data_IF_229996204722
#
_entry.id   IF_229996204722
#
_cell.length_a   1.000
_cell.length_b   1.000
_cell.length_c   1.000
_cell.angle_alpha   90.00
_cell.angle_beta   90.00
_cell.angle_gamma   90.00
#
_symmetry.space_group_name_H-M   'P 1'
#
loop_
_entity.id
_entity.type
_entity.pdbx_description
1 polymer ?
#
# COMPACT_ATOMS: atom_id res chain seq x y z
N UNK A 1 10.34 12.68 10.71
CA UNK A 1 10.51 14.15 10.77
C UNK A 1 10.21 14.61 9.04
N UNK A 2 9.67 15.08 8.57
CA UNK A 2 9.86 15.32 6.77
C UNK A 2 10.66 16.28 6.32
N UNK A 3 11.33 17.15 7.17
CA UNK A 3 12.27 18.43 6.99
C UNK A 3 14.00 17.68 6.99
N UNK A 4 13.79 16.50 7.17
CA UNK A 4 15.59 15.79 7.31
C UNK A 4 15.73 15.38 5.76
N UNK A 5 16.79 15.79 5.32
CA UNK A 5 17.04 15.24 4.19
C UNK A 5 17.78 13.74 3.67
N UNK A 6 16.91 13.03 3.89
CA UNK A 6 16.74 12.08 3.54
C UNK A 6 16.97 11.54 2.66
N UNK A 7 18.23 10.86 2.46
CA UNK A 7 19.19 9.51 1.07
C UNK A 7 18.77 8.19 2.07
N UNK A 8 19.64 7.54 0.50
CA UNK A 8 19.48 5.85 1.29
C UNK A 8 20.90 6.06 2.27
N UNK A 9 21.98 7.17 2.10
CA UNK A 9 22.98 7.07 2.67
C UNK A 9 22.62 6.84 3.93
N UNK A 10 21.88 8.34 4.46
CA UNK A 10 21.21 8.56 5.38
C UNK A 10 20.66 7.10 6.56
N UNK A 11 19.76 6.74 5.67
CA UNK A 11 19.38 5.26 6.34
C UNK A 11 20.20 4.37 6.79
N UNK A 12 21.19 4.35 5.76
CA UNK A 12 22.43 3.31 5.94
C UNK A 12 22.73 2.92 6.95
N UNK A 13 23.18 4.70 7.16
CA UNK A 13 24.64 5.10 8.04
C UNK A 13 24.17 4.58 9.37
N UNK A 14 22.52 4.67 9.99
CA UNK A 14 21.72 4.63 11.33
C UNK A 14 20.98 3.80 11.10
N UNK A 15 20.85 2.15 10.42
CA UNK A 15 19.99 1.67 10.35
C UNK A 15 19.80 0.88 11.53
N UNK A 16 20.45 1.18 12.49
CA UNK A 16 20.86 -0.02 13.91
C UNK A 16 19.80 1.27 14.91
N UNK A 17 19.58 2.27 14.43
CA UNK A 17 19.03 3.86 15.18
C UNK A 17 17.45 3.88 14.90
N UNK A 18 17.03 4.02 14.06
CA UNK A 18 15.41 4.03 13.07
C UNK A 18 14.61 3.07 14.16
N UNK A 19 14.24 3.80 13.88
CA UNK A 19 12.02 2.99 14.54
C UNK A 19 11.58 2.78 13.08
N UNK A 20 11.70 1.38 12.67
CA UNK A 20 11.26 1.11 11.36
C UNK A 20 9.57 1.60 11.24
N UNK A 21 9.20 1.17 12.47
CA UNK A 21 7.52 1.65 12.32
C UNK A 21 7.25 2.93 12.09
N UNK A 22 8.11 3.95 12.52
CA UNK A 22 8.26 5.48 11.73
C UNK A 22 8.25 5.46 10.84
N UNK A 23 9.10 5.23 10.29
CA UNK A 23 10.19 5.09 8.83
C UNK A 23 9.52 4.33 7.87
N UNK A 24 8.67 3.37 8.24
CA UNK A 24 7.59 2.98 7.22
C UNK A 24 6.18 3.69 6.68
N UNK A 25 5.88 4.47 7.70
CA UNK A 25 4.88 5.84 7.69
C UNK A 25 5.40 6.78 7.08
N UNK A 26 6.40 6.77 6.95
CA UNK A 26 7.57 8.22 6.45
C UNK A 26 6.90 8.51 4.85
N UNK A 27 6.60 9.50 4.32
CA UNK A 27 6.02 9.85 2.68
C UNK A 27 7.07 10.42 2.76
N UNK A 28 8.28 11.24 3.19
CA UNK A 28 9.00 11.96 2.66
C UNK A 28 10.47 11.18 2.88
N UNK A 29 10.24 10.01 2.60
CA UNK A 29 11.86 9.16 2.66
C UNK A 29 11.81 9.01 0.89
N UNK A 30 13.22 8.66 0.46
CA UNK A 30 12.95 8.27 -1.12
C UNK A 30 12.80 6.81 -1.46
N UNK A 31 11.71 6.40 -1.36
CA UNK A 31 10.90 5.34 -1.97
C UNK A 31 11.56 4.57 -2.98
N UNK A 32 11.59 3.39 -3.64
CA UNK A 32 12.29 2.60 -4.20
C UNK A 32 11.51 1.59 -4.12
N UNK A 33 11.64 0.34 -5.29
CA UNK A 33 11.73 -0.83 -5.12
C UNK A 33 12.96 -1.23 -4.10
N UNK A 34 14.00 -0.90 -4.99
CA UNK A 34 15.41 -1.11 -4.00
C UNK A 34 15.42 -0.49 -2.64
N UNK A 35 14.98 0.24 -2.56
CA UNK A 35 14.75 0.55 -0.87
C UNK A 35 14.08 -0.53 0.08
N UNK A 36 12.97 -0.66 -0.83
CA UNK A 36 11.85 -1.23 -0.07
C UNK A 36 12.34 -3.11 -0.27
N UNK A 37 13.17 -3.19 -0.93
CA UNK A 37 14.16 -4.58 -0.95
C UNK A 37 15.51 -4.71 0.08
N UNK A 38 15.87 -3.72 0.09
CA UNK A 38 17.17 -3.93 0.98
C UNK A 38 16.60 -4.14 1.88
N UNK A 39 15.62 -3.60 3.19
CA UNK A 39 15.52 -3.29 4.08
C UNK A 39 14.00 -4.07 4.81
N UNK A 40 13.61 -5.02 3.70
CA UNK A 40 12.18 -5.92 3.53
C UNK A 40 11.88 -6.82 5.03
N UNK A 41 13.04 -7.18 5.57
CA UNK A 41 13.03 -7.62 6.74
C UNK A 41 12.51 -6.57 7.90
N UNK A 42 13.11 -5.10 7.82
CA UNK A 42 12.95 -4.31 8.85
C UNK A 42 11.20 -3.43 8.97
N UNK A 43 11.09 -3.12 7.50
CA UNK A 43 9.73 -2.67 7.96
C UNK A 43 8.69 -2.90 8.34
N UNK A 44 7.44 -2.39 8.81
CA UNK A 44 6.62 -3.10 9.02
C UNK A 44 5.51 -3.00 7.90
N UNK A 45 4.93 -4.30 7.52
CA UNK A 45 4.02 -4.67 6.56
C UNK A 45 2.67 -4.47 7.04
N UNK A 46 2.45 -5.46 7.46
CA UNK A 46 1.05 -5.13 7.80
C UNK A 46 0.80 -4.66 9.43
N UNK A 47 0.87 -4.01 9.25
CA UNK A 47 0.85 -2.81 10.77
C UNK A 47 0.19 -1.62 10.31
N UNK A 48 -1.08 -1.76 11.43
CA UNK A 48 -1.90 -0.52 10.71
C UNK A 48 -1.62 1.03 10.03
N UNK A 49 -0.41 1.31 10.99
CA UNK A 49 0.05 2.21 9.89
C UNK A 49 1.73 1.96 9.45
N UNK A 50 1.75 1.32 8.62
CA UNK A 50 2.88 0.71 7.79
C UNK A 50 3.20 1.16 6.84
N UNK A 51 3.41 -0.10 5.82
CA UNK A 51 3.55 0.34 4.28
C UNK A 51 2.86 0.46 3.72
N UNK A 52 1.67 -0.56 4.06
CA UNK A 52 0.27 -0.68 3.31
C UNK A 52 -0.44 0.76 3.71
N UNK A 53 -0.19 1.64 3.98
CA UNK A 53 -1.17 2.67 4.76
C UNK A 53 0.03 3.62 4.18
N UNK A 54 1.09 3.36 3.00
CA UNK A 54 2.23 4.48 2.71
C UNK A 54 1.73 5.13 1.62
N UNK A 55 1.60 6.16 0.93
CA UNK A 55 0.68 6.84 -0.29
C UNK A 55 2.13 6.93 -1.24
N UNK A 56 3.10 7.43 -0.67
CA UNK A 56 4.49 7.29 -1.57
C UNK A 56 5.11 6.26 -1.62
N UNK A 57 4.57 5.21 -1.60
CA UNK A 57 5.80 4.26 -2.43
C UNK A 57 5.73 4.06 -3.83
N UNK A 58 6.36 3.00 -4.54
CA UNK A 58 6.39 2.82 -5.87
C UNK A 58 4.98 1.99 -6.17
N UNK A 59 4.29 2.32 -5.81
CA UNK A 59 2.86 1.79 -6.51
C UNK A 59 2.76 1.27 -7.66
N UNK A 60 2.80 -0.36 -7.86
CA UNK A 60 2.80 -0.79 -8.95
C UNK A 60 2.40 -2.26 -8.70
N UNK A 61 1.50 -2.90 -10.17
CA UNK A 61 1.19 -4.27 -10.21
C UNK A 61 2.59 -5.05 -9.64
N UNK A 62 3.62 -4.65 -10.27
CA UNK A 62 4.71 -5.88 -9.79
C UNK A 62 5.02 -5.30 -8.20
N UNK A 63 5.52 -4.41 -7.53
CA UNK A 63 5.49 -4.27 -6.13
C UNK A 63 4.38 -5.09 -5.68
N UNK A 64 2.93 -4.67 -5.91
CA UNK A 64 1.92 -5.57 -5.00
C UNK A 64 2.02 -6.44 -5.31
N UNK A 65 2.47 -7.73 -6.19
CA UNK A 65 2.53 -8.95 -6.21
C UNK A 65 3.73 -9.70 -5.69
N UNK A 66 4.77 -8.96 -5.67
CA UNK A 66 5.58 -9.28 -4.96
C UNK A 66 5.87 -9.94 -3.63
N UNK A 67 4.84 -8.67 -3.05
CA UNK A 67 4.98 -8.87 -1.51
C UNK A 67 3.38 -8.69 -1.32
N UNK A 68 2.94 -9.99 -2.26
CA UNK A 68 1.09 -10.07 -1.73
C UNK A 68 1.01 -10.63 -0.63
N UNK A 69 1.96 -11.58 0.42
CA UNK A 69 2.06 -11.79 1.33
C UNK A 69 2.06 -11.26 3.03
N UNK A 70 2.37 -10.09 2.33
CA UNK A 70 2.95 -9.13 3.62
C UNK A 70 1.89 -8.07 3.73
N UNK A 71 1.36 -7.93 2.69
CA UNK A 71 0.39 -6.09 3.16
C UNK A 71 -1.04 -6.00 4.02
N UNK A 72 -0.87 -5.22 4.34
CA UNK A 72 -2.55 -5.53 5.37
C UNK A 72 -3.49 -4.87 4.55
N UNK A 73 -4.52 -5.68 4.33
CA UNK A 73 -5.63 -5.68 3.01
C UNK A 73 -6.37 -4.79 3.35
N UNK A 74 -6.67 -4.54 4.77
CA UNK A 74 -7.55 -3.82 5.10
C UNK A 74 -7.26 -1.84 4.98
N UNK A 75 -5.95 -2.12 4.86
CA UNK A 75 -5.02 -0.79 4.84
C UNK A 75 -5.17 -0.49 3.10
N UNK A 76 -4.76 -1.49 2.62
CA UNK A 76 -4.10 -1.12 0.87
C UNK A 76 -5.87 -0.61 0.76
N UNK A 77 -6.74 -1.41 1.08
CA UNK A 77 -8.22 -1.24 0.64
C UNK A 77 -8.31 0.32 0.87
N UNK A 78 -8.02 1.10 1.82
CA UNK A 78 -8.36 2.76 2.05
C UNK A 78 -7.01 3.36 1.21
N UNK A 79 -5.83 2.59 0.64
CA UNK A 79 -4.43 3.70 0.47
C UNK A 79 -5.05 4.12 -1.41
N UNK A 80 -5.26 5.23 -0.93
CA UNK A 80 -5.08 6.40 -2.68
C UNK A 80 -4.53 6.56 -3.93
N UNK A 81 -3.52 5.73 -3.53
CA UNK A 81 -2.26 5.81 -4.23
C UNK A 81 -1.57 4.11 -4.81
N UNK A 82 -2.66 3.53 -4.73
CA UNK A 82 -2.43 1.90 -5.86
C UNK A 82 -3.13 2.31 -6.70
N UNK A 83 -2.67 1.41 -7.94
CA UNK A 83 -2.99 1.15 -9.22
C UNK A 83 -4.39 0.43 -9.41
N UNK A 84 -5.35 1.43 -8.80
CA UNK A 84 -6.70 0.55 -9.21
C UNK A 84 -6.93 0.53 -10.10
N UNK A 85 -7.46 -0.91 -10.58
CA UNK A 85 -8.21 -1.18 -11.95
C UNK A 85 -9.74 -1.79 -11.51
N UNK A 86 -10.21 -2.28 -12.34
CA UNK A 86 -10.99 -3.43 -12.33
C UNK A 86 -10.50 -4.86 -12.08
N UNK A 87 -9.19 -4.99 -12.85
CA UNK A 87 -8.32 -6.09 -13.05
C UNK A 87 -7.54 -6.38 -11.43
N UNK A 88 -7.63 -5.53 -10.63
CA UNK A 88 -6.44 -5.79 -9.84
C UNK A 88 -7.79 -6.12 -8.52
N UNK A 89 -8.91 -4.88 -8.18
CA UNK A 89 -9.94 -5.77 -7.80
C UNK A 89 -10.55 -6.57 -7.65
N UNK A 90 -10.64 -7.21 -9.33
CA UNK A 90 -10.89 -8.39 -9.33
C UNK A 90 -10.19 -9.34 -8.79
N UNK A 91 -8.63 -9.65 -9.01
CA UNK A 91 -7.39 -10.59 -8.86
C UNK A 91 -7.81 -10.89 -7.21
N UNK A 92 -7.86 -9.78 -6.48
CA UNK A 92 -7.97 -10.04 -4.97
C UNK A 92 -9.25 -9.57 -4.32
N UNK A 93 -10.60 -10.79 -5.18
CA UNK A 93 -11.32 -9.74 -4.68
C UNK A 93 -12.21 -10.32 -3.48
N UNK A 94 -11.54 -11.54 -2.70
CA UNK A 94 -11.40 -12.36 -1.66
C UNK A 94 -10.35 -11.33 -0.46
N UNK A 95 -9.77 -10.42 -0.76
CA UNK A 95 -8.69 -9.99 0.03
C UNK A 95 -9.32 -8.44 0.90
N UNK A 96 -9.75 -7.96 0.01
CA UNK A 96 -10.14 -6.89 -0.08
C UNK A 96 -11.15 -6.01 1.18
N UNK A 97 -10.84 -5.57 2.35
CA UNK A 97 -12.11 -4.59 2.77
C UNK A 97 -13.00 -3.99 2.38
N UNK A 98 -14.23 -4.93 2.01
CA UNK A 98 -15.15 -4.39 0.81
C UNK A 98 -15.66 -2.94 1.36
N UNK A 99 -15.74 -2.72 2.39
CA UNK A 99 -16.41 -1.40 3.22
C UNK A 99 -15.45 -0.10 3.11
N UNK A 100 -13.87 -0.37 3.41
CA UNK A 100 -13.48 0.55 3.20
C UNK A 100 -12.91 0.76 1.29
N UNK A 101 -12.78 -0.60 0.89
CA UNK A 101 -13.09 0.05 -0.99
C UNK A 101 -13.97 0.68 -1.13
N UNK A 102 -15.15 0.53 -0.41
CA UNK A 102 -16.26 1.76 -1.36
C UNK A 102 -16.29 3.01 -0.70
N UNK A 103 -15.58 3.13 0.77
CA UNK A 103 -15.14 4.43 0.20
C UNK A 103 -13.90 5.19 -0.33
N UNK A 104 -13.05 4.07 -0.93
CA UNK A 104 -11.78 4.77 -1.74
C UNK A 104 -12.51 5.88 -2.87
N UNK A 105 -11.67 6.92 -2.39
CA UNK A 105 -12.07 8.35 -3.38
C UNK A 105 -11.61 8.12 -4.69
N UNK A 106 -10.24 7.09 -4.83
CA UNK A 106 -9.61 7.17 -5.62
C UNK A 106 -10.07 5.88 -6.93
N UNK A 107 -10.68 5.25 -6.89
CA UNK A 107 -11.76 4.53 -7.22
C UNK A 107 -12.93 5.04 -8.12
N UNK A 108 -12.76 4.31 -9.49
CA UNK A 108 -13.94 5.38 -10.15
C UNK A 108 -14.78 4.45 -10.73
N UNK A 109 -15.72 4.27 -9.82
CA UNK A 109 -16.86 3.51 -9.29
C UNK A 109 -17.47 3.47 -10.94
N UNK A 110 -18.17 4.80 -11.41
CA UNK A 110 -18.53 4.91 -12.61
C UNK A 110 -18.12 3.77 -13.89
N UNK A 111 -16.77 3.86 -13.64
CA UNK A 111 -16.28 3.31 -14.82
C UNK A 111 -15.96 1.34 -15.29
N UNK A 112 -16.19 0.72 -14.03
CA UNK A 112 -16.72 -0.72 -13.82
C UNK A 112 -18.05 -1.32 -14.47
N UNK A 113 -17.87 -1.71 -14.93
CA UNK A 113 -19.07 -2.86 -15.63
C UNK A 113 -20.29 -2.84 -14.40
N UNK A 114 -21.52 -2.96 -14.92
CA UNK A 114 -22.73 -2.75 -14.20
C UNK A 114 -22.57 -4.38 -13.60
N UNK A 115 -21.71 -5.49 -13.73
CA UNK A 115 -21.59 -6.63 -13.58
C UNK A 115 -21.20 -7.00 -11.93
N UNK A 116 -19.86 -6.19 -12.69
CA UNK A 116 -18.83 -6.40 -11.44
C UNK A 116 -19.48 -5.40 -10.39
N UNK A 117 -19.90 -3.79 -10.71
CA UNK A 117 -20.41 -3.17 -9.39
C UNK A 117 -21.44 -4.53 -8.65
N UNK A 118 -22.17 -5.02 -9.38
CA UNK A 118 -23.48 -5.74 -8.39
C UNK A 118 -22.59 -7.14 -8.15
N UNK A 119 -21.83 -7.51 -8.39
CA UNK A 119 -20.64 -8.33 -7.74
C UNK A 119 -20.17 -7.68 -6.41
N UNK A 120 -19.15 -6.72 -6.67
CA UNK A 120 -18.91 -5.70 -5.24
C UNK A 120 -20.04 -5.45 -4.20
N UNK A 121 -21.54 -5.07 -4.89
CA UNK A 121 -22.30 -4.92 -3.87
C UNK A 121 -22.96 -5.70 -2.96
N UNK A 122 -22.55 -7.27 -3.72
CA UNK A 122 -22.92 -7.94 -2.66
C UNK A 122 -21.90 -8.68 -1.70
N UNK A 123 -20.77 -8.30 -1.84
CA UNK A 123 -19.82 -8.27 -1.04
C UNK A 123 -20.15 -7.54 0.40
N UNK A 124 -20.38 -6.35 0.01
CA UNK A 124 -21.18 -5.54 1.27
C UNK A 124 -22.19 -5.57 2.41
N UNK A 125 -23.27 -6.89 2.12
CA UNK A 125 -23.90 -6.99 2.42
C UNK A 125 -23.39 -7.94 3.75
#
# INVERSE_FOLDING_TARGET
>A
NTSLPWSIELIEKYKDQWYWSCLSRNTSLPWSIELIEKYKDQWHWDCWRGLSSNTSLPWSIELFEKYKDQWHWGELSRNTSLPWSIELIEKYKDQWDWRELSWNESIHWPKLSINMVDEIMQYNQ
#
